data_IF_971532587066
#
_entry.id   IF_971532587066
#
_cell.length_a   1.000
_cell.length_b   1.000
_cell.length_c   1.000
_cell.angle_alpha   90.00
_cell.angle_beta   90.00
_cell.angle_gamma   90.00
#
_symmetry.space_group_name_H-M   'P 1'
#
loop_
_entity.id
_entity.type
_entity.pdbx_description
1 polymer ?
#
# COMPACT_ATOMS: atom_id res chain seq x y z
N UNK A 1 14.85 -12.39 13.80
CA UNK A 1 15.03 -11.02 13.53
C UNK A 1 14.46 -11.06 12.60
N UNK A 2 14.63 -11.19 10.92
CA UNK A 2 14.25 -11.15 9.62
C UNK A 2 12.39 -11.53 9.83
N UNK A 3 11.78 -11.47 10.71
CA UNK A 3 10.65 -12.05 10.79
C UNK A 3 10.40 -10.84 11.59
N UNK A 4 10.47 -10.43 12.20
CA UNK A 4 9.74 -9.73 13.12
C UNK A 4 10.26 -8.12 12.29
N UNK A 5 11.37 -7.76 11.42
CA UNK A 5 11.28 -6.44 10.58
C UNK A 5 10.66 -6.84 9.69
N UNK A 6 10.13 -8.10 8.92
CA UNK A 6 8.96 -8.09 7.82
C UNK A 6 8.28 -7.77 7.88
N UNK A 7 7.64 -8.15 9.33
CA UNK A 7 6.33 -7.82 9.74
C UNK A 7 6.05 -6.72 10.41
N UNK A 8 7.05 -5.79 10.66
CA UNK A 8 6.73 -4.35 11.05
C UNK A 8 6.94 -3.41 9.59
N UNK A 9 7.63 -4.17 8.84
CA UNK A 9 7.52 -3.76 7.13
C UNK A 9 6.43 -3.42 6.30
N UNK A 10 5.37 -4.66 6.71
CA UNK A 10 4.17 -4.83 6.58
C UNK A 10 3.19 -4.58 6.90
N UNK A 11 3.36 -4.26 8.24
CA UNK A 11 1.99 -3.91 8.84
C UNK A 11 2.28 -2.01 9.28
N UNK A 12 3.00 -1.21 8.91
CA UNK A 12 3.26 0.30 9.37
C UNK A 12 2.26 0.16 7.87
N UNK A 13 2.48 -0.17 6.82
CA UNK A 13 1.78 0.40 5.50
C UNK A 13 0.14 -0.14 5.46
N UNK A 14 0.01 -1.43 6.04
CA UNK A 14 -1.36 -2.40 6.15
C UNK A 14 -2.04 -1.32 7.31
N UNK A 15 -1.38 -0.91 8.80
CA UNK A 15 -2.08 -0.24 9.83
C UNK A 15 -2.40 1.21 9.21
N UNK A 16 -1.63 1.94 8.21
CA UNK A 16 -2.20 2.92 7.86
C UNK A 16 -3.06 3.43 6.83
N UNK A 17 -2.88 2.22 6.02
CA UNK A 17 -4.33 2.02 4.86
C UNK A 17 -5.58 1.59 6.02
N UNK A 18 -5.50 1.03 6.92
CA UNK A 18 -6.91 0.40 7.21
C UNK A 18 -7.38 1.51 8.14
N UNK A 19 -6.31 2.35 9.14
CA UNK A 19 -6.68 3.43 9.81
C UNK A 19 -7.37 4.74 8.72
N UNK A 20 -6.69 4.76 7.27
CA UNK A 20 -6.89 5.60 6.70
C UNK A 20 -8.47 5.14 5.88
N UNK A 21 -8.94 4.12 5.76
CA UNK A 21 -9.74 3.41 4.88
C UNK A 21 -11.46 3.25 6.50
N UNK A 22 -10.87 3.16 7.46
CA UNK A 22 -11.85 3.66 9.05
C UNK A 22 -12.22 4.92 8.88
N UNK A 23 -11.70 5.89 8.62
CA UNK A 23 -11.72 7.16 8.79
C UNK A 23 -12.68 7.54 7.79
N UNK A 24 -12.43 7.02 5.95
CA UNK A 24 -13.14 7.37 5.34
C UNK A 24 -14.50 6.96 5.34
N UNK A 25 -14.82 5.53 6.44
CA UNK A 25 -15.83 4.69 5.90
C UNK A 25 -16.80 5.38 7.53
N UNK A 26 -16.01 6.03 8.34
CA UNK A 26 -16.87 6.39 9.22
C UNK A 26 -17.21 7.80 9.63
N UNK A 27 -16.75 8.51 8.30
CA UNK A 27 -17.23 10.17 7.77
C UNK A 27 -16.11 11.07 8.85
N UNK A 28 -15.31 10.56 9.40
CA UNK A 28 -14.38 11.32 10.49
C UNK A 28 -14.84 13.10 10.14
N UNK A 29 -14.53 13.98 11.25
CA UNK A 29 -14.73 15.40 10.99
C UNK A 29 -13.27 15.38 10.01
N UNK A 30 -13.41 16.63 9.12
CA UNK A 30 -12.33 17.30 8.20
C UNK A 30 -12.44 16.25 7.04
N UNK A 31 -13.22 15.12 6.60
CA UNK A 31 -12.83 14.12 5.67
C UNK A 31 -13.29 15.02 3.96
N UNK A 32 -14.89 15.70 4.41
CA UNK A 32 -14.96 16.78 3.69
C UNK A 32 -14.17 17.69 3.03
N UNK A 33 -13.50 18.41 3.86
CA UNK A 33 -12.50 19.19 3.63
C UNK A 33 -11.10 18.92 3.05
N UNK A 34 -10.66 17.53 3.25
CA UNK A 34 -9.56 16.49 2.48
C UNK A 34 -9.97 16.14 1.24
N UNK A 35 -11.13 15.98 0.81
CA UNK A 35 -11.69 15.57 -0.22
C UNK A 35 -11.74 16.44 -1.10
N UNK A 36 -12.39 17.82 -0.61
CA UNK A 36 -11.96 18.92 -1.20
C UNK A 36 -10.90 19.41 -1.88
N UNK A 37 -9.91 19.60 -1.39
CA UNK A 37 -8.74 19.97 -1.12
C UNK A 37 -8.01 19.21 -2.42
N UNK A 38 -8.33 17.79 -2.77
CA UNK A 38 -7.81 16.89 -3.40
C UNK A 38 -8.69 16.96 -4.75
N UNK A 39 -9.84 17.60 -5.01
CA UNK A 39 -10.12 18.12 -6.30
C UNK A 39 -11.19 16.89 -6.70
N UNK A 40 -11.85 15.93 -5.44
CA UNK A 40 -12.33 15.02 -5.09
C UNK A 40 -13.47 14.85 -4.61
N UNK A 41 -15.01 14.50 -5.34
CA UNK A 41 -16.57 14.45 -4.47
C UNK A 41 -15.93 13.94 -3.45
N UNK A 42 -16.54 14.18 -2.27
CA UNK A 42 -16.95 13.18 -0.96
C UNK A 42 -17.57 11.91 -0.77
N UNK A 43 -18.33 11.70 -1.74
CA UNK A 43 -19.52 10.75 -2.12
C UNK A 43 -18.00 9.55 -2.40
N UNK A 44 -17.38 9.74 -3.24
CA UNK A 44 -15.90 8.75 -3.37
C UNK A 44 -15.28 8.38 -2.42
N UNK A 45 -15.79 8.76 -1.01
CA UNK A 45 -15.15 8.48 0.59
C UNK A 45 -15.73 6.80 0.65
N UNK A 46 -16.48 6.82 0.78
CA UNK A 46 -17.21 5.13 0.95
C UNK A 46 -16.22 4.31 0.01
N UNK A 47 -16.10 4.66 -1.68
CA UNK A 47 -15.94 3.34 -2.53
C UNK A 47 -14.34 3.63 -2.43
N UNK A 48 -13.56 4.12 -1.81
CA UNK A 48 -11.95 4.54 -1.67
C UNK A 48 -11.81 3.69 -0.43
N UNK A 49 -12.20 3.71 0.68
CA UNK A 49 -12.70 2.90 1.80
C UNK A 49 -12.68 1.57 1.73
N UNK A 50 -13.52 1.57 0.97
CA UNK A 50 -13.87 -0.04 0.42
C UNK A 50 -12.89 -1.05 -0.15
N UNK A 51 -12.31 0.01 -0.78
CA UNK A 51 -11.20 -0.37 -1.92
C UNK A 51 -10.06 -0.53 -1.03
N UNK A 52 -9.49 0.54 -0.33
CA UNK A 52 -8.18 0.40 0.65
C UNK A 52 -8.21 -1.14 1.55
N UNK A 53 -9.45 -0.91 2.22
CA UNK A 53 -9.28 -1.68 3.09
C UNK A 53 -9.50 -3.67 2.31
N UNK A 54 -10.25 -3.79 1.23
CA UNK A 54 -10.20 -4.86 0.09
C UNK A 54 -8.44 -4.98 0.39
N UNK A 55 -8.08 -3.66 -0.24
CA UNK A 55 -6.22 -3.99 -0.47
C UNK A 55 -5.54 -4.51 0.91
N UNK A 56 -6.01 -3.97 2.08
CA UNK A 56 -5.15 -4.71 3.42
C UNK A 56 -5.56 -5.70 3.36
N UNK A 57 -6.74 -6.43 3.49
CA UNK A 57 -7.50 -7.97 3.36
C UNK A 57 -6.53 -8.70 2.63
N UNK A 58 -5.98 -8.33 1.47
CA UNK A 58 -5.79 -9.27 0.16
C UNK A 58 -4.66 -9.79 0.45
N UNK A 59 -3.95 -8.41 0.93
CA UNK A 59 -2.39 -8.14 1.16
C UNK A 59 -2.07 -9.15 2.40
N UNK A 60 -2.52 -9.06 3.60
CA UNK A 60 -2.67 -9.93 4.76
C UNK A 60 -2.68 -11.35 4.74
N UNK A 61 -3.48 -11.93 3.80
CA UNK A 61 -3.68 -13.37 3.47
C UNK A 61 -2.77 -13.86 3.18
N UNK A 62 -1.92 -14.57 3.30
CA UNK A 62 -0.26 -15.30 2.79
C UNK A 62 -0.64 -15.99 1.46
N UNK A 63 -1.87 -16.78 1.28
CA UNK A 63 -1.98 -16.87 -0.40
C UNK A 63 -2.37 -15.59 -1.07
N UNK A 64 -3.10 -15.32 -1.24
CA UNK A 64 -3.31 -13.62 -2.30
C UNK A 64 -2.01 -12.00 -1.40
N UNK A 65 -0.72 -12.53 -0.79
CA UNK A 65 -0.15 -11.61 -0.28
C UNK A 65 0.36 -10.91 -1.88
N UNK A 66 0.83 -11.57 -2.68
CA UNK A 66 1.63 -10.65 -3.34
C UNK A 66 0.72 -10.33 -4.52
N UNK A 67 -0.79 -10.57 -4.53
CA UNK A 67 -2.18 -9.83 -5.27
C UNK A 67 -2.22 -8.73 -4.45
N UNK A 68 -2.66 -8.81 -3.08
CA UNK A 68 -2.10 -7.60 -2.33
C UNK A 68 -1.43 -6.33 -2.47
N UNK A 69 0.00 -6.64 -2.44
CA UNK A 69 1.24 -6.09 -2.60
C UNK A 69 0.81 -5.17 -4.49
N UNK A 70 0.39 -5.72 -4.90
CA UNK A 70 0.26 -5.33 -6.59
C UNK A 70 -0.93 -4.62 -6.78
N UNK A 71 -2.13 -4.39 -5.79
CA UNK A 71 -3.15 -3.16 -5.76
C UNK A 71 -2.74 -2.13 -4.76
N UNK A 72 -1.71 -2.75 -3.49
CA UNK A 72 -1.61 -1.65 -3.05
C UNK A 72 -0.54 -0.53 -3.79
N UNK A 73 0.17 -1.28 -4.62
CA UNK A 73 1.13 -0.59 -5.56
C UNK A 73 0.44 0.35 -6.57
N UNK A 74 -0.75 -0.05 -6.93
CA UNK A 74 -1.72 1.12 -7.52
C UNK A 74 -2.23 1.58 -7.09
N UNK A 75 -2.93 1.13 -5.79
CA UNK A 75 -3.80 2.84 -5.10
C UNK A 75 -2.75 3.24 -4.72
N UNK A 76 -1.24 3.35 -4.27
CA UNK A 76 -0.35 4.37 -3.67
C UNK A 76 0.32 5.27 -4.91
N UNK A 77 0.34 4.56 -6.21
CA UNK A 77 0.70 5.20 -7.27
C UNK A 77 -0.59 6.05 -7.40
N UNK A 78 -2.04 5.71 -7.50
CA UNK A 78 -3.04 6.83 -7.23
C UNK A 78 -2.76 8.22 -6.38
N UNK A 79 -2.96 7.46 -4.77
CA UNK A 79 -2.67 8.41 -3.86
C UNK A 79 -1.27 9.23 -4.48
N UNK A 80 -0.53 9.09 -4.78
CA UNK A 80 0.81 9.67 -4.92
C UNK A 80 0.05 11.34 -6.21
N UNK A 81 0.00 10.27 -7.48
CA UNK A 81 -0.37 11.82 -8.15
C UNK A 81 -1.68 12.26 -7.99
N UNK A 82 -2.41 11.84 -7.17
CA UNK A 82 -3.41 13.30 -6.44
C UNK A 82 -2.75 14.37 -5.62
N UNK A 83 -1.73 13.59 -4.92
CA UNK A 83 -1.24 14.42 -4.10
C UNK A 83 -0.12 15.52 -4.56
N UNK A 84 0.70 14.93 -5.59
CA UNK A 84 1.46 15.61 -6.65
C UNK A 84 0.08 17.05 -7.20
N UNK A 85 -0.67 16.50 -7.71
CA UNK A 85 -2.12 17.04 -8.53
C UNK A 85 -2.02 18.91 -7.55
N UNK A 86 -2.41 18.47 -6.62
CA UNK A 86 -2.61 20.26 -5.73
C UNK A 86 -1.14 20.33 -4.54
N UNK A 87 -0.16 19.99 -5.29
CA UNK A 87 1.12 20.42 -4.62
C UNK A 87 1.13 19.85 -3.31
N UNK A 88 1.16 19.01 -2.81
CA UNK A 88 0.88 18.35 -1.56
C UNK A 88 2.40 17.37 -1.67
N UNK A 89 3.01 17.22 -0.57
CA UNK A 89 4.35 15.99 -0.58
C UNK A 89 3.82 14.92 -1.13
N UNK A 90 4.28 14.24 -1.55
CA UNK A 90 4.07 12.69 -2.26
C UNK A 90 5.11 11.68 -2.08
N UNK A 91 5.92 12.07 -0.93
CA UNK A 91 6.81 10.83 -0.51
C UNK A 91 6.31 9.47 0.38
N UNK A 92 5.62 10.15 0.97
CA UNK A 92 4.44 8.81 1.97
C UNK A 92 4.06 7.67 1.05
N UNK A 93 3.09 8.09 -0.02
CA UNK A 93 2.90 6.96 -0.75
C UNK A 93 3.60 6.01 -1.42
N UNK A 94 4.76 6.14 -2.23
CA UNK A 94 5.74 5.82 -2.31
C UNK A 94 6.37 4.59 -1.74
N UNK A 95 6.71 5.37 -0.66
CA UNK A 95 7.18 4.58 0.85
C UNK A 95 6.57 3.45 0.92
N UNK A 96 5.28 3.88 1.65
CA UNK A 96 4.25 2.94 2.24
C UNK A 96 4.14 1.35 0.92
N UNK A 97 4.24 1.78 -0.39
CA UNK A 97 3.87 1.01 -1.69
C UNK A 97 5.58 0.54 -1.06
N UNK A 98 6.95 0.79 -1.15
CA UNK A 98 8.56 0.09 -1.08
C UNK A 98 8.18 -0.67 -0.03
N UNK A 99 7.56 -0.41 1.25
CA UNK A 99 7.62 -0.99 2.71
C UNK A 99 6.88 -2.51 2.13
N UNK A 100 5.50 -2.14 1.63
CA UNK A 100 5.23 -3.16 1.50
C UNK A 100 5.59 -4.49 1.01
N UNK A 101 6.10 -4.06 -0.12
CA UNK A 101 7.11 -4.88 -1.11
C UNK A 101 8.27 -5.85 -0.25
N UNK A 102 8.74 -4.56 0.44
CA UNK A 102 9.65 -4.84 1.10
C UNK A 102 9.56 -5.68 2.39
N UNK A 103 8.35 -6.16 3.13
CA UNK A 103 7.96 -6.87 4.21
C UNK A 103 7.91 -8.17 3.37
N UNK A 104 7.18 -8.20 2.35
CA UNK A 104 6.81 -8.87 1.60
C UNK A 104 7.69 -10.03 1.09
N UNK A 105 9.07 -9.28 0.53
CA UNK A 105 10.34 -10.03 0.16
C UNK A 105 10.93 -10.36 1.06
N UNK A 106 11.20 -9.94 2.02
CA UNK A 106 11.79 -10.77 3.43
C UNK A 106 11.22 -11.90 4.02
N UNK A 107 9.88 -12.22 3.97
CA UNK A 107 9.85 -13.42 4.50
C UNK A 107 8.80 -14.49 3.26
N UNK A 108 8.57 -13.85 2.28
CA UNK A 108 8.11 -15.52 1.39
C UNK A 108 9.41 -15.19 0.36
N UNK A 109 9.75 -16.45 -0.03
CA UNK A 109 10.93 -16.55 -0.70
C UNK A 109 10.22 -17.00 -2.38
N UNK A 110 9.05 -16.74 -2.26
CA UNK A 110 8.65 -16.83 -4.14
C UNK A 110 8.91 -15.59 -4.45
N UNK A 111 8.71 -14.39 -3.60
CA UNK A 111 8.75 -13.15 -4.20
C UNK A 111 9.97 -13.08 -4.33
N UNK A 112 11.29 -13.51 -3.50
CA UNK A 112 12.92 -13.66 -3.81
C UNK A 112 12.92 -14.00 -5.52
N UNK A 113 12.30 -15.02 -5.27
CA UNK A 113 12.68 -15.73 -6.78
C UNK A 113 12.07 -15.21 -7.85
N UNK A 114 10.76 -14.45 -7.89
CA UNK A 114 10.45 -13.67 -8.83
C UNK A 114 11.16 -12.35 -9.33
N UNK A 115 11.19 -11.92 -8.36
CA UNK A 115 12.08 -10.14 -8.04
C UNK A 115 13.74 -10.67 -7.44
N UNK A 116 14.28 -11.33 -8.32
CA UNK A 116 16.33 -11.35 -7.63
C UNK A 116 16.49 -10.46 -7.61
N UNK A 117 16.23 -9.27 -6.27
CA UNK A 117 17.31 -8.19 -6.54
C UNK A 117 18.53 -8.14 -6.45
N UNK A 118 19.84 -7.81 -7.44
CA UNK A 118 21.04 -7.92 -7.61
C UNK A 118 21.88 -9.24 -7.37
N UNK A 119 20.78 -10.34 -7.92
CA UNK A 119 21.39 -11.53 -8.23
C UNK A 119 22.17 -11.81 -9.40
N UNK A 120 23.36 -11.95 -9.06
CA UNK A 120 24.29 -12.54 -10.54
C UNK A 120 23.70 -13.74 -11.29
N UNK A 121 23.37 -13.33 -12.95
CA UNK A 121 22.58 -14.59 -13.43
C UNK A 121 23.57 -15.36 -13.23
N UNK A 122 22.69 -16.77 -13.14
CA UNK A 122 23.31 -18.05 -13.04
C UNK A 122 23.66 -18.52 -14.50
N UNK A 123 25.20 -18.67 -14.58
CA UNK A 123 25.41 -19.56 -15.33
C UNK A 123 25.17 -20.83 -16.11
N UNK A 124 24.03 -21.19 -16.66
CA UNK A 124 23.74 -22.62 -17.43
C UNK A 124 24.98 -23.00 -17.80
N UNK A 125 25.73 -24.11 -16.83
CA UNK A 125 26.77 -25.13 -17.21
C UNK A 125 26.58 -26.45 -17.73
#
# INVERSE_FOLDING_TARGET
>A
MKKWGSWALSGIPAGMMAMSAGMKLAGVAGLAEGFAHMGGPLEMATGLGVLELACVVVYLVPRTAVLGALLITGYMGGATMTHLRVGDPAWTQPLLGAMAWGGLYLRDARVRELLPLVQPAKRNE
#
